data_IF_703094427575
#
_entry.id   IF_703094427575
#
_cell.length_a   1.000
_cell.length_b   1.000
_cell.length_c   1.000
_cell.angle_alpha   90.00
_cell.angle_beta   90.00
_cell.angle_gamma   90.00
#
_symmetry.space_group_name_H-M   'P 1'
#
loop_
_entity.id
_entity.type
_entity.pdbx_description
1 polymer ?
#
# COMPACT_ATOMS: atom_id res chain seq x y z
N UNK A 1 12.90 13.23 29.54
CA UNK A 1 14.16 13.36 28.53
C UNK A 1 13.21 13.28 27.11
N UNK A 2 13.83 14.43 26.18
CA UNK A 2 12.42 14.16 24.98
C UNK A 2 13.18 13.66 24.31
N UNK A 3 13.31 12.48 23.74
CA UNK A 3 13.58 11.78 22.40
C UNK A 3 13.07 12.40 21.36
N UNK A 4 14.28 13.10 20.88
CA UNK A 4 13.77 13.46 19.23
C UNK A 4 13.94 12.14 18.76
N UNK A 5 13.44 11.90 17.98
CA UNK A 5 13.82 10.34 17.09
C UNK A 5 14.39 11.20 16.07
N UNK A 6 16.06 10.56 16.06
CA UNK A 6 16.94 10.98 15.27
C UNK A 6 16.54 10.00 13.82
N UNK A 7 14.87 10.86 12.79
CA UNK A 7 14.66 10.23 11.99
C UNK A 7 15.74 10.05 10.67
N UNK A 8 16.13 9.28 10.97
CA UNK A 8 17.24 9.36 9.77
C UNK A 8 16.32 8.85 8.48
N UNK A 9 16.51 9.23 7.35
CA UNK A 9 16.03 8.87 6.15
C UNK A 9 16.50 8.62 5.38
N UNK A 10 16.31 7.92 4.35
CA UNK A 10 17.00 7.11 3.34
C UNK A 10 16.24 7.23 1.95
N UNK A 11 16.85 7.53 0.93
CA UNK A 11 16.37 7.39 -0.80
C UNK A 11 17.45 6.53 -1.81
N UNK A 12 16.68 5.68 -1.97
CA UNK A 12 17.54 4.82 -3.22
C UNK A 12 16.62 5.03 -4.22
N UNK A 13 17.73 5.31 -5.43
CA UNK A 13 17.31 5.67 -6.65
C UNK A 13 18.22 4.74 -7.93
N UNK A 14 17.14 4.62 -9.01
CA UNK A 14 17.86 3.21 -10.04
C UNK A 14 18.87 3.04 -10.60
N UNK A 15 19.92 2.80 -10.03
CA UNK A 15 21.17 2.34 -10.04
C UNK A 15 21.62 1.00 -8.85
N UNK A 16 20.96 1.23 -7.96
CA UNK A 16 20.49 -0.51 -7.11
C UNK A 16 20.12 -1.78 -7.61
N UNK A 17 21.12 -2.59 -8.08
CA UNK A 17 20.52 -4.05 -8.09
C UNK A 17 20.63 -4.92 -6.89
N UNK A 18 21.14 -4.63 -6.07
CA UNK A 18 20.83 -5.48 -4.74
C UNK A 18 20.31 -4.21 -3.49
N UNK A 19 19.67 -4.74 -2.82
CA UNK A 19 19.70 -3.66 -1.25
C UNK A 19 20.72 -4.35 -0.52
N UNK A 20 21.85 -3.65 0.19
CA UNK A 20 22.70 -4.15 1.04
C UNK A 20 22.13 -4.28 1.95
N UNK A 21 22.56 -5.89 2.99
CA UNK A 21 22.31 -6.44 4.25
C UNK A 21 22.79 -5.35 5.13
N UNK A 22 23.89 -4.70 4.63
CA UNK A 22 23.80 -3.24 6.24
C UNK A 22 23.43 -2.53 6.50
N UNK A 23 21.88 -2.54 5.46
CA UNK A 23 20.43 -1.66 6.35
C UNK A 23 19.94 -2.15 7.32
N UNK A 24 20.32 -3.81 7.55
CA UNK A 24 20.03 -3.89 9.36
C UNK A 24 20.37 -3.48 10.21
N UNK A 25 21.76 -3.05 9.68
CA UNK A 25 22.79 -2.49 11.04
C UNK A 25 21.77 -1.13 11.26
N UNK A 26 21.23 -0.24 10.44
CA UNK A 26 20.84 1.16 10.62
C UNK A 26 19.59 1.00 11.32
N UNK A 27 19.80 1.19 12.82
CA UNK A 27 18.80 1.03 14.12
C UNK A 27 18.13 2.79 13.77
N UNK A 28 18.27 3.73 13.27
CA UNK A 28 17.57 4.81 13.40
C UNK A 28 16.54 4.84 11.88
N UNK A 29 17.08 4.10 11.40
CA UNK A 29 15.96 4.46 9.94
C UNK A 29 14.81 4.10 10.30
N UNK A 30 13.52 5.18 10.29
CA UNK A 30 12.67 5.09 10.49
C UNK A 30 11.84 5.52 9.01
N UNK A 31 12.45 6.00 8.27
CA UNK A 31 11.96 6.63 6.52
C UNK A 31 12.48 6.32 5.64
N UNK A 32 12.54 4.91 4.65
CA UNK A 32 12.88 4.95 3.07
C UNK A 32 12.16 4.80 2.18
N UNK A 33 12.81 5.14 1.18
CA UNK A 33 12.52 5.85 -0.21
C UNK A 33 12.82 5.00 -1.48
N UNK A 34 12.18 4.50 -1.77
CA UNK A 34 12.64 3.68 -3.19
C UNK A 34 12.04 4.29 -4.52
N UNK A 35 13.14 4.59 -5.47
CA UNK A 35 12.61 5.45 -6.30
C UNK A 35 13.17 5.12 -8.09
N UNK A 36 12.59 4.86 -8.72
CA UNK A 36 13.16 4.26 -10.14
C UNK A 36 13.78 3.08 -9.91
N UNK A 37 13.40 2.39 -9.04
CA UNK A 37 14.32 0.77 -8.78
C UNK A 37 13.50 -0.10 -10.28
N UNK A 38 14.07 -0.42 -10.70
CA UNK A 38 14.48 -1.52 -12.23
C UNK A 38 13.56 -2.57 -11.72
N UNK A 39 13.69 -3.59 -10.72
CA UNK A 39 12.67 -4.52 -10.41
C UNK A 39 13.15 -4.63 -9.23
N UNK A 40 12.27 -4.92 -7.81
CA UNK A 40 12.59 -5.18 -7.08
C UNK A 40 12.07 -6.91 -6.44
N UNK A 41 13.24 -8.04 -6.28
CA UNK A 41 13.04 -8.95 -5.91
C UNK A 41 12.50 -9.59 -4.75
N UNK A 42 12.20 -10.74 -4.24
CA UNK A 42 11.43 -11.01 -2.78
C UNK A 42 12.80 -11.47 -1.81
N UNK A 43 14.13 -10.97 -2.14
CA UNK A 43 14.89 -10.81 -1.24
C UNK A 43 15.27 -9.62 -0.90
N UNK A 44 14.93 -8.71 -1.88
CA UNK A 44 14.72 -7.39 -1.43
C UNK A 44 13.62 -6.97 -0.68
N UNK A 45 12.59 -7.53 -0.98
CA UNK A 45 11.29 -7.29 0.32
C UNK A 45 11.73 -8.03 1.90
N UNK A 46 12.34 -9.25 2.02
CA UNK A 46 12.87 -9.94 3.01
C UNK A 46 13.52 -9.08 3.88
N UNK A 47 14.67 -8.41 3.12
CA UNK A 47 15.26 -7.21 4.16
C UNK A 47 14.59 -6.10 4.69
N UNK A 48 13.79 -5.26 3.13
CA UNK A 48 12.65 -4.69 4.06
C UNK A 48 12.02 -4.92 5.09
N UNK A 49 11.48 -5.75 5.20
CA UNK A 49 10.39 -6.63 6.13
C UNK A 49 11.18 -6.47 7.28
N UNK A 50 12.43 -6.82 7.63
CA UNK A 50 13.20 -6.83 8.99
C UNK A 50 14.31 -5.73 9.36
N UNK A 51 14.04 -4.49 8.87
CA UNK A 51 14.26 -3.05 9.12
C UNK A 51 13.47 -2.52 10.61
N UNK A 52 14.71 -2.78 11.76
CA UNK A 52 14.07 -2.69 13.00
C UNK A 52 13.65 -1.27 13.73
N UNK A 53 13.81 -0.31 12.52
CA UNK A 53 12.82 0.81 13.33
C UNK A 53 12.02 1.72 12.07
N UNK A 54 11.97 0.61 10.74
CA UNK A 54 11.27 1.07 9.66
C UNK A 54 9.52 1.42 9.89
N UNK A 55 9.65 2.74 9.79
CA UNK A 55 7.94 3.25 10.14
C UNK A 55 7.38 3.87 8.69
N UNK A 56 8.23 4.23 7.46
CA UNK A 56 7.85 4.96 6.65
C UNK A 56 8.41 4.15 5.56
N UNK A 57 7.65 3.48 4.55
CA UNK A 57 8.21 3.11 3.42
C UNK A 57 7.53 3.61 2.25
N UNK A 58 8.53 4.25 1.11
CA UNK A 58 7.67 4.96 -0.15
C UNK A 58 8.40 3.70 -1.19
N UNK A 59 7.55 3.18 -1.82
CA UNK A 59 7.78 2.79 -3.06
C UNK A 59 7.36 3.12 -3.92
N UNK A 60 7.72 3.33 -5.26
CA UNK A 60 7.94 3.71 -6.35
C UNK A 60 9.06 2.94 -7.23
N UNK A 61 8.11 2.43 -8.31
CA UNK A 61 9.80 1.24 -9.21
C UNK A 61 8.53 1.14 -10.25
N UNK A 62 9.40 1.06 -11.37
CA UNK A 62 8.85 1.22 -12.89
C UNK A 62 8.13 -0.43 -12.90
N UNK A 63 9.10 -1.42 -12.42
CA UNK A 63 8.63 -2.68 -13.00
C UNK A 63 8.50 -3.63 -11.49
N UNK A 64 7.68 -4.19 -10.87
CA UNK A 64 7.67 -5.04 -10.11
C UNK A 64 6.53 -6.44 -10.49
N UNK A 65 8.04 -7.22 -10.87
CA UNK A 65 7.29 -8.46 -11.48
C UNK A 65 7.40 -9.46 -10.02
N UNK A 66 7.99 -9.21 -9.32
CA UNK A 66 7.84 -9.88 -8.23
C UNK A 66 6.34 -9.97 -7.18
N UNK A 67 5.72 -10.77 -6.32
CA UNK A 67 5.21 -10.78 -5.20
C UNK A 67 5.40 -9.97 -4.16
N UNK A 68 4.58 -8.89 -4.07
CA UNK A 68 4.86 -8.36 -2.61
C UNK A 68 4.64 -9.50 -1.47
N UNK A 69 5.42 -9.88 -0.61
CA UNK A 69 4.76 -10.78 0.31
C UNK A 69 5.37 -10.07 1.81
N UNK A 70 4.50 -9.92 2.50
CA UNK A 70 4.83 -9.50 4.05
C UNK A 70 4.57 -10.22 5.09
N UNK A 71 5.68 -11.33 5.43
CA UNK A 71 6.06 -12.67 6.20
C UNK A 71 4.89 -11.74 7.71
N UNK A 72 4.70 -13.03 8.27
CA UNK A 72 4.48 -12.82 10.04
C UNK A 72 5.88 -12.60 10.73
N UNK A 73 5.19 -11.49 11.13
CA UNK A 73 6.34 -10.70 12.35
C UNK A 73 6.83 -9.35 11.31
N UNK A 74 7.18 -9.71 10.08
CA UNK A 74 7.55 -8.39 8.92
C UNK A 74 7.23 -7.56 9.43
N UNK A 75 7.57 -5.90 8.92
CA UNK A 75 7.70 -4.94 9.20
C UNK A 75 7.19 -4.23 10.66
N UNK A 76 7.82 -5.03 11.91
CA UNK A 76 7.06 -4.67 13.00
C UNK A 76 6.55 -3.21 13.07
N UNK A 77 7.35 -2.05 12.81
CA UNK A 77 6.84 -0.72 13.42
C UNK A 77 6.31 -0.22 11.99
N UNK A 78 6.53 -0.27 10.75
CA UNK A 78 5.79 0.46 9.75
C UNK A 78 4.39 0.75 10.17
N UNK A 79 4.68 2.07 9.75
CA UNK A 79 3.39 3.03 10.16
C UNK A 79 2.61 3.44 8.85
N UNK A 80 3.29 3.71 8.00
CA UNK A 80 2.80 4.16 6.59
C UNK A 80 3.49 3.31 4.97
N UNK A 81 3.11 3.23 4.58
CA UNK A 81 2.86 2.51 3.40
C UNK A 81 2.93 2.96 1.98
N UNK A 82 3.84 3.25 1.52
CA UNK A 82 3.18 4.26 0.10
C UNK A 82 3.53 3.38 -1.09
N UNK A 83 2.57 2.79 -2.01
CA UNK A 83 2.99 2.46 -3.23
C UNK A 83 2.49 2.64 -4.62
N UNK A 84 3.41 3.21 -5.45
CA UNK A 84 3.19 4.23 -6.17
C UNK A 84 3.86 3.88 -7.85
N UNK A 85 2.92 4.15 -8.67
CA UNK A 85 3.46 2.91 -10.09
C UNK A 85 4.22 2.07 -10.53
N UNK A 86 3.68 1.11 -9.46
CA UNK A 86 3.92 -0.24 -9.59
C UNK A 86 3.64 -1.18 -11.11
N UNK A 87 4.28 -1.11 -12.28
CA UNK A 87 3.60 -2.31 -12.98
C UNK A 87 4.11 -3.56 -12.89
N UNK A 88 3.27 -4.30 -13.39
CA UNK A 88 3.29 -6.26 -13.40
C UNK A 88 3.54 -6.40 -11.77
N UNK A 89 3.23 -4.92 -11.01
CA UNK A 89 2.49 -5.59 -9.60
C UNK A 89 0.94 -6.61 -9.45
N UNK A 90 1.18 -7.82 -9.96
CA UNK A 90 -0.10 -8.61 -9.56
C UNK A 90 -0.07 -9.33 -8.64
N UNK A 91 0.85 -9.84 -7.68
CA UNK A 91 0.12 -10.55 -6.75
C UNK A 91 0.53 -9.63 -5.21
N UNK A 92 0.02 -9.38 -4.11
CA UNK A 92 0.50 -8.85 -2.89
C UNK A 92 -0.28 -9.70 -1.88
N UNK A 93 0.94 -10.58 -0.91
CA UNK A 93 0.52 -11.57 0.02
C UNK A 93 0.62 -10.40 1.62
N UNK A 94 -0.40 -10.72 2.34
CA UNK A 94 -0.19 -10.18 4.05
C UNK A 94 -0.44 -11.30 5.10
N UNK A 95 0.67 -11.94 5.37
CA UNK A 95 0.57 -12.71 6.01
C UNK A 95 -0.25 -12.66 7.47
N UNK A 96 -1.07 -13.36 8.12
CA UNK A 96 -1.25 -12.66 9.75
C UNK A 96 -0.26 -12.54 11.02
N UNK A 97 -0.19 -11.38 11.48
CA UNK A 97 1.25 -11.19 11.88
C UNK A 97 1.87 -9.98 11.36
N UNK A 98 1.73 -9.80 10.28
CA UNK A 98 2.50 -8.85 9.18
C UNK A 98 1.74 -7.45 9.36
N UNK A 99 3.34 -6.96 9.36
CA UNK A 99 2.66 -5.06 9.42
C UNK A 99 1.60 -4.59 10.66
N UNK A 100 1.89 -5.07 12.28
CA UNK A 100 0.90 -4.99 13.17
C UNK A 100 0.70 -3.54 13.64
N UNK A 101 1.87 -2.59 13.33
CA UNK A 101 1.54 -0.72 13.78
C UNK A 101 1.21 -0.30 11.92
N UNK A 102 0.47 -1.17 11.59
CA UNK A 102 0.39 -0.25 10.32
C UNK A 102 -1.13 0.74 10.38
N UNK A 103 -0.87 2.23 9.87
CA UNK A 103 -1.83 3.02 9.97
C UNK A 103 -2.47 3.79 8.98
N UNK A 104 -1.48 3.96 7.86
CA UNK A 104 -1.95 4.45 6.60
C UNK A 104 -0.93 3.66 5.53
N UNK A 105 -2.01 3.30 4.46
CA UNK A 105 -1.68 2.66 3.15
C UNK A 105 -2.41 3.42 2.21
N UNK A 106 -1.28 3.81 1.19
CA UNK A 106 -1.37 4.69 -0.28
C UNK A 106 -1.32 3.72 -1.11
N UNK A 107 -2.56 3.11 -2.33
CA UNK A 107 -1.96 2.30 -3.38
C UNK A 107 -2.16 3.19 -4.77
N UNK A 108 -1.56 3.70 -5.45
CA UNK A 108 -1.64 4.86 -6.91
C UNK A 108 -1.09 4.31 -7.93
N UNK A 109 -1.67 4.37 -9.06
CA UNK A 109 -0.95 4.08 -10.37
C UNK A 109 -0.40 2.56 -10.74
N UNK A 110 -1.26 2.01 -9.64
CA UNK A 110 -0.60 0.14 -9.76
C UNK A 110 -1.82 -0.66 -10.68
N UNK A 111 -1.87 -0.62 -11.58
CA UNK A 111 -2.68 -1.01 -12.83
C UNK A 111 -2.99 -2.61 -12.73
N UNK A 112 -2.04 -3.06 -12.41
CA UNK A 112 -1.51 -4.47 -12.07
C UNK A 112 -2.03 -5.31 -11.55
N UNK A 113 -2.42 -4.40 -10.26
CA UNK A 113 -2.85 -4.81 -9.15
C UNK A 113 -4.14 -5.45 -8.94
N UNK A 114 -4.64 -6.19 -8.66
CA UNK A 114 -6.39 -7.30 -9.05
C UNK A 114 -7.30 -6.43 -7.90
N UNK A 115 -6.51 -7.59 -6.81
CA UNK A 115 -7.16 -6.72 -5.56
C UNK A 115 -6.60 -6.42 -4.07
N UNK A 116 -6.18 -6.63 -3.02
CA UNK A 116 -5.67 -6.11 -1.85
C UNK A 116 -5.68 -7.77 -1.06
N UNK A 117 -4.65 -7.46 -0.67
CA UNK A 117 -4.25 -8.79 0.48
C UNK A 117 -5.11 -9.00 1.44
N UNK A 118 -5.71 -10.62 1.25
CA UNK A 118 -6.84 -10.83 2.76
C UNK A 118 -6.38 -10.70 4.11
N UNK A 119 -4.64 -10.79 3.90
CA UNK A 119 -4.10 -10.14 5.27
C UNK A 119 -4.08 -8.63 5.84
N UNK A 120 -4.83 -7.57 5.08
CA UNK A 120 -5.17 -6.62 5.48
C UNK A 120 -6.24 -6.76 6.06
N UNK A 121 -7.50 -7.86 6.39
CA UNK A 121 -8.42 -8.06 8.03
C UNK A 121 -7.93 -7.94 9.00
N UNK A 122 -6.64 -8.45 9.12
CA UNK A 122 -5.55 -8.78 10.73
C UNK A 122 -5.57 -7.25 10.95
N UNK A 123 -5.30 -6.41 10.08
CA UNK A 123 -4.27 -5.18 10.60
C UNK A 123 -5.19 -4.25 11.29
N UNK A 124 -5.90 -4.52 12.37
CA UNK A 124 -6.82 -3.81 12.87
C UNK A 124 -6.39 -2.43 13.22
N UNK A 125 -5.02 -1.64 13.03
CA UNK A 125 -4.69 -0.37 13.12
C UNK A 125 -5.08 0.42 11.83
N UNK A 126 -5.03 -0.24 10.81
CA UNK A 126 -4.63 0.21 9.65
C UNK A 126 -6.16 1.07 9.94
N UNK A 127 -6.50 2.95 9.64
CA UNK A 127 -7.32 3.78 10.42
C UNK A 127 -7.59 4.31 8.90
N UNK A 128 -6.23 4.42 7.97
CA UNK A 128 -6.06 5.31 6.34
C UNK A 128 -6.03 4.61 5.47
N UNK A 129 -6.77 4.61 4.08
CA UNK A 129 -6.30 3.65 2.99
C UNK A 129 -6.81 5.09 1.92
N UNK A 130 -5.94 5.11 1.20
CA UNK A 130 -6.00 5.87 -0.15
C UNK A 130 -5.67 5.25 -1.25
N UNK A 131 -6.94 4.80 -2.33
CA UNK A 131 -6.51 4.09 -3.93
C UNK A 131 -6.71 5.33 -4.86
N UNK A 132 -5.87 5.51 -5.57
CA UNK A 132 -6.24 6.28 -6.70
C UNK A 132 -5.57 5.66 -8.48
N UNK A 133 -6.40 6.27 -9.19
CA UNK A 133 -5.45 5.69 -10.62
C UNK A 133 -5.20 4.46 -10.47
N UNK A 134 -6.15 3.62 -9.85
CA UNK A 134 -6.18 1.93 -9.88
C UNK A 134 -7.45 1.81 -11.22
N UNK A 135 -7.46 0.34 -11.62
CA UNK A 135 -8.60 -0.27 -12.12
C UNK A 135 -10.11 -0.09 -11.62
N UNK A 136 -10.53 0.16 -12.14
CA UNK A 136 -12.37 0.28 -12.01
C UNK A 136 -12.66 -0.86 -11.07
N UNK A 137 -12.03 -2.21 -11.95
CA UNK A 137 -12.72 -3.15 -10.93
C UNK A 137 -11.64 -3.81 -9.62
N UNK A 138 -10.96 -3.08 -9.47
CA UNK A 138 -10.27 -3.56 -8.05
C UNK A 138 -10.98 -2.24 -7.10
N UNK A 139 -11.29 -1.06 -7.73
CA UNK A 139 -12.01 -0.85 -6.81
C UNK A 139 -13.56 -0.56 -6.64
N UNK A 140 -14.31 -1.29 -7.66
CA UNK A 140 -15.39 -1.75 -7.09
C UNK A 140 -15.37 -3.38 -5.92
N UNK A 141 -14.44 -3.78 -6.24
CA UNK A 141 -14.07 -4.68 -4.91
C UNK A 141 -14.28 -4.19 -3.25
N UNK A 142 -13.47 -3.19 -3.36
CA UNK A 142 -13.47 -2.43 -2.08
C UNK A 142 -14.75 -1.66 -1.62
N UNK A 143 -15.48 -1.95 -2.61
CA UNK A 143 -17.17 -1.17 -2.24
C UNK A 143 -18.02 -1.88 -1.59
N UNK A 144 -19.04 -1.28 -0.69
CA UNK A 144 -19.96 -2.43 -0.10
C UNK A 144 -20.59 -3.19 -0.89
N UNK A 145 -20.79 -4.50 -0.17
CA UNK A 145 -21.01 -5.73 -1.34
C UNK A 145 -19.61 -6.36 -2.38
N UNK A 146 -18.55 -5.30 -2.66
CA UNK A 146 -17.54 -5.91 -3.10
C UNK A 146 -17.03 -7.11 -2.62
N UNK A 147 -16.44 -7.91 -3.61
CA UNK A 147 -15.58 -9.45 -2.81
C UNK A 147 -14.74 -9.26 -1.79
N UNK A 148 -13.42 -8.13 -2.28
CA UNK A 148 -12.27 -7.50 -1.36
C UNK A 148 -13.29 -6.41 0.16
N UNK A 149 -14.44 -6.09 -0.18
CA UNK A 149 -14.76 -5.11 1.14
C UNK A 149 -14.64 -5.82 2.90
N UNK A 150 -14.56 -7.15 2.89
CA UNK A 150 -14.56 -7.95 4.27
C UNK A 150 -13.06 -7.70 4.74
N UNK A 151 -11.95 -7.23 3.74
CA UNK A 151 -11.00 -6.70 3.86
C UNK A 151 -10.50 -5.63 4.23
N UNK A 152 -11.32 -4.62 4.19
CA UNK A 152 -11.06 -3.26 4.53
C UNK A 152 -11.56 -2.61 5.31
N UNK A 153 -12.76 -3.41 5.65
CA UNK A 153 -14.41 -3.08 6.51
C UNK A 153 -13.97 -2.29 7.71
N UNK A 154 -12.65 -2.87 8.47
CA UNK A 154 -12.09 -2.12 9.76
C UNK A 154 -11.83 -0.35 9.43
N UNK A 155 -10.99 -0.13 8.26
CA UNK A 155 -10.37 1.07 8.30
C UNK A 155 -11.68 2.54 8.25
N UNK A 156 -11.40 3.11 9.03
CA UNK A 156 -12.15 4.41 9.02
C UNK A 156 -12.33 5.70 8.15
N UNK A 157 -10.86 5.86 7.40
CA UNK A 157 -10.77 6.66 6.28
C UNK A 157 -10.58 5.81 5.44
N UNK A 158 -11.70 5.94 4.33
CA UNK A 158 -10.92 5.84 2.53
C UNK A 158 -11.40 6.55 1.80
N UNK A 159 -9.82 7.03 0.99
CA UNK A 159 -9.80 7.62 0.02
C UNK A 159 -9.70 6.98 -1.53
N UNK A 160 -10.70 7.76 -2.02
CA UNK A 160 -10.41 6.74 -3.60
C UNK A 160 -10.67 8.05 -4.69
N UNK A 161 -9.83 7.87 -6.01
CA UNK A 161 -10.02 8.46 -7.02
C UNK A 161 -9.77 7.57 -8.78
N UNK A 162 -10.59 7.38 -9.16
CA UNK A 162 -10.72 6.95 -10.18
C UNK A 162 -9.63 8.14 -11.20
N UNK A 163 -8.83 7.41 -12.54
CA UNK A 163 -8.28 8.31 -13.40
C UNK A 163 -9.70 9.31 -14.24
N UNK A 164 -8.91 10.68 -14.64
CA UNK A 164 -9.96 11.25 -15.04
C UNK A 164 -11.12 12.04 -14.55
N UNK A 165 -11.50 11.35 -12.91
CA UNK A 165 -12.72 11.08 -12.17
C UNK A 165 -12.27 12.19 -10.94
N UNK A 166 -13.70 12.84 -10.31
CA UNK A 166 -13.68 12.75 -9.15
C UNK A 166 -13.76 12.65 -7.97
N UNK A 167 -12.62 12.88 -6.61
CA UNK A 167 -12.55 11.42 -5.48
C UNK A 167 -13.64 11.59 -4.85
N UNK A 168 -13.75 10.28 -4.38
CA UNK A 168 -15.05 10.00 -3.36
C UNK A 168 -13.83 9.55 -1.98
N UNK A 169 -14.84 9.39 -0.82
CA UNK A 169 -14.23 8.91 0.44
C UNK A 169 -15.14 8.93 1.22
N UNK A 170 -14.97 8.32 1.91
CA UNK A 170 -15.62 8.15 3.65
C UNK A 170 -15.27 8.19 4.81
N UNK A 171 -15.52 8.36 6.15
CA UNK A 171 -15.32 8.14 7.04
C UNK A 171 -16.53 7.55 8.38
N UNK A 172 -16.25 6.42 8.56
CA UNK A 172 -17.47 5.44 8.88
C UNK A 172 -17.91 6.58 10.33
N UNK A 173 -19.66 5.91 10.23
CA UNK A 173 -19.91 5.04 10.95
C UNK A 173 -21.48 4.32 10.58
N UNK A 174 -21.93 4.15 9.37
CA UNK A 174 -22.83 3.97 8.42
C UNK A 174 -22.91 3.94 7.27
N UNK A 175 -22.09 3.11 6.09
CA UNK A 175 -21.86 2.68 5.11
C UNK A 175 -22.36 3.10 4.28
N UNK A 176 -22.55 3.90 2.45
CA UNK A 176 -23.29 3.74 1.29
C UNK A 176 -22.21 4.76 0.51
N UNK A 177 -21.94 4.00 -1.02
CA UNK A 177 -21.78 4.29 -2.14
C UNK A 177 -20.73 3.69 -3.17
N UNK A 178 -21.22 3.36 -4.06
CA UNK A 178 -21.29 3.30 -5.67
C UNK A 178 -22.67 3.58 -6.51
N UNK A 179 -23.17 4.65 -6.40
CA UNK A 179 -24.29 5.11 -7.19
C UNK A 179 -23.88 6.09 -8.33
N UNK A 180 -22.88 6.46 -8.63
CA UNK A 180 -22.44 7.53 -9.63
C UNK A 180 -21.47 7.20 -10.90
N UNK A 181 -21.53 5.72 -11.11
CA UNK A 181 -21.20 5.54 -12.69
C UNK A 181 -22.02 4.88 -13.74
N UNK A 182 -23.35 5.20 -13.46
CA UNK A 182 -24.41 4.55 -14.71
C UNK A 182 -25.23 5.36 -15.25
N UNK A 183 -24.27 6.89 -14.89
CA UNK A 183 -25.46 7.96 -15.78
C UNK A 183 -24.78 8.80 -16.52
N UNK A 184 -24.13 7.66 -17.64
CA UNK A 184 -23.35 8.68 -19.10
C UNK A 184 -23.40 7.72 -20.07
N UNK A 185 -24.48 7.12 -20.15
CA UNK A 185 -24.73 6.19 -21.83
C UNK A 185 -26.35 6.28 -22.04
N UNK A 186 -27.58 7.31 -22.26
CA UNK A 186 -28.71 7.18 -22.78
C UNK A 186 -28.55 8.05 -23.65
N UNK A 187 -28.78 7.20 -24.94
CA UNK A 187 -28.93 8.34 -26.15
C UNK A 187 -30.33 8.94 -26.10
N UNK A 188 -30.27 9.92 -26.15
CA UNK A 188 -31.66 11.08 -26.69
C UNK A 188 -31.76 10.46 -27.90
N UNK A 189 -33.23 10.84 -27.87
CA UNK A 189 -34.22 9.93 -29.35
C UNK A 189 -33.86 10.16 -30.63
#
# INVERSE_FOLDING_TARGET
MIFCPKIYKLRLHEEITELPEDLLCLRNLTKLTLSGFGNLKDDHIKVLEKLPSLRMLFASVRIFQASLVCSEGGFPFLEFLYLYSLLEFKEWKVEKGAMPSLCRLHIEYSPDLEAVPDGLQYITTLKELSIKGMLPKFCSGLGEGGEDFYKIQHVQHLKGKLEGKKSWGWSNPKKSWFRNAKQSQAPER
#
